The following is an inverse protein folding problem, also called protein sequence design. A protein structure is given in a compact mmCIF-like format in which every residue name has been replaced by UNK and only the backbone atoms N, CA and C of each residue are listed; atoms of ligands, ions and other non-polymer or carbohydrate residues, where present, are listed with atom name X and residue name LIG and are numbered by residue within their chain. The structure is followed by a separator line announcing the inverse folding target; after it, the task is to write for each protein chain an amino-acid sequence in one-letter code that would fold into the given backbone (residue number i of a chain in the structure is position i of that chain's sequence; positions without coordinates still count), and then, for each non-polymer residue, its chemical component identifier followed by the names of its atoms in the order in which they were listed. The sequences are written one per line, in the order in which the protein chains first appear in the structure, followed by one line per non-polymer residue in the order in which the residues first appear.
data_IF_672033300853
#
_entry.id   IF_672033300853
#
_cell.length_a   1.000
_cell.length_b   1.000
_cell.length_c   1.000
_cell.angle_alpha   90.00
_cell.angle_beta   90.00
_cell.angle_gamma   90.00
#
_symmetry.space_group_name_H-M   'P 1'
#
loop_
_entity.id
_entity.type
_entity.pdbx_description
1 polymer ?
#
# COMPACT_ATOMS: atom_id res chain seq x y z
N UNK A 1 -20.05 -27.22 43.24
CA UNK A 1 -20.76 -27.14 42.33
C UNK A 1 -19.78 -28.22 40.88
N UNK A 2 -20.53 -29.61 41.46
CA UNK A 2 -20.03 -30.25 40.27
C UNK A 2 -20.67 -30.28 38.85
N UNK A 3 -19.79 -29.89 37.80
CA UNK A 3 -20.71 -30.07 36.65
C UNK A 3 -21.05 -31.83 36.00
N UNK A 4 -22.08 -32.06 35.61
CA UNK A 4 -22.82 -33.26 35.43
C UNK A 4 -22.08 -33.95 34.74
N UNK A 5 -22.40 -35.34 34.67
CA UNK A 5 -21.55 -35.98 33.40
C UNK A 5 -22.11 -35.95 31.95
N UNK A 6 -23.28 -35.54 32.19
CA UNK A 6 -24.07 -35.27 30.78
C UNK A 6 -23.25 -33.60 30.15
N UNK A 7 -22.98 -33.21 30.82
CA UNK A 7 -22.50 -32.07 30.38
C UNK A 7 -21.24 -31.98 29.38
N UNK A 8 -20.56 -32.43 30.05
CA UNK A 8 -19.09 -33.34 29.49
C UNK A 8 -19.52 -34.08 28.27
N UNK A 9 -20.46 -34.98 28.47
CA UNK A 9 -20.54 -35.74 26.88
C UNK A 9 -21.15 -34.69 26.28
N UNK A 10 -22.04 -33.36 26.49
CA UNK A 10 -22.60 -32.58 25.01
C UNK A 10 -21.08 -31.73 25.20
N UNK A 11 -20.39 -31.81 25.70
CA UNK A 11 -18.84 -30.72 25.15
C UNK A 11 -17.93 -31.62 24.48
N UNK A 12 -18.33 -32.79 24.65
CA UNK A 12 -17.39 -33.88 23.79
C UNK A 12 -17.75 -34.25 22.73
N UNK A 13 -19.45 -34.15 22.29
CA UNK A 13 -20.29 -33.96 21.30
C UNK A 13 -20.18 -33.02 20.05
N UNK A 14 -20.00 -31.67 21.05
CA UNK A 14 -19.66 -30.37 19.75
C UNK A 14 -18.31 -30.74 19.31
N UNK A 15 -18.73 -31.53 18.25
CA UNK A 15 -17.66 -31.28 17.05
C UNK A 15 -16.60 -29.79 17.62
N UNK A 16 -15.59 -29.84 17.47
CA UNK A 16 -14.62 -28.95 17.61
C UNK A 16 -15.33 -28.49 16.30
N UNK A 17 -15.43 -26.68 15.91
CA UNK A 17 -15.45 -25.91 14.78
C UNK A 17 -14.65 -26.25 13.65
N UNK A 18 -14.89 -26.75 12.69
CA UNK A 18 -13.42 -26.88 11.42
C UNK A 18 -12.35 -26.43 12.05
N UNK A 19 -10.99 -26.33 11.60
CA UNK A 19 -10.24 -25.36 11.64
C UNK A 19 -10.39 -24.60 10.69
N UNK A 20 -9.82 -22.98 10.88
CA UNK A 20 -10.20 -22.59 9.56
C UNK A 20 -9.77 -22.58 8.80
N UNK A 21 -10.41 -22.74 7.58
CA UNK A 21 -9.63 -23.85 6.29
C UNK A 21 -8.59 -22.79 5.98
N UNK A 22 -7.51 -23.09 5.86
CA UNK A 22 -6.54 -22.17 5.38
C UNK A 22 -7.45 -21.76 4.08
N UNK A 23 -6.70 -20.43 3.96
CA UNK A 23 -7.04 -19.61 3.21
C UNK A 23 -6.53 -19.59 1.34
N UNK A 24 -6.62 -21.41 1.28
CA UNK A 24 -6.69 -21.41 -0.23
C UNK A 24 -7.53 -20.72 -1.26
N UNK A 25 -6.75 -19.57 -1.21
CA UNK A 25 -7.60 -18.66 -2.49
C UNK A 25 -7.08 -19.58 -3.39
N UNK A 26 -7.97 -20.33 -3.97
CA UNK A 26 -8.51 -21.21 -5.52
C UNK A 26 -7.82 -20.19 -6.50
N UNK A 27 -6.53 -20.00 -7.19
CA UNK A 27 -5.94 -19.57 -7.99
C UNK A 27 -7.00 -19.35 -8.81
N UNK A 28 -7.65 -18.28 -9.69
CA UNK A 28 -8.61 -18.60 -11.13
C UNK A 28 -7.47 -18.65 -11.94
N UNK A 29 -7.92 -19.18 -13.06
CA UNK A 29 -6.66 -19.31 -14.29
C UNK A 29 -6.88 -17.61 -14.63
N UNK A 30 -6.20 -17.26 -14.22
CA UNK A 30 -5.65 -15.25 -14.96
C UNK A 30 -4.90 -15.58 -15.58
N UNK A 31 -5.14 -15.15 -16.73
CA UNK A 31 -3.78 -14.93 -18.00
C UNK A 31 -2.64 -15.09 -17.20
N UNK A 32 -1.10 -15.86 -17.67
CA UNK A 32 0.08 -15.75 -17.10
C UNK A 32 0.60 -14.93 -16.91
N UNK A 33 0.33 -13.94 -18.21
CA UNK A 33 1.24 -12.43 -18.27
C UNK A 33 0.43 -11.39 -17.71
N UNK A 34 -0.62 -11.13 -17.51
CA UNK A 34 -1.29 -10.58 -16.34
C UNK A 34 -0.78 -10.87 -14.79
N UNK A 35 -0.38 -11.97 -14.34
CA UNK A 35 -0.15 -11.85 -13.47
C UNK A 35 1.72 -11.44 -13.22
N UNK A 36 2.48 -12.04 -14.10
CA UNK A 36 3.49 -11.19 -14.45
C UNK A 36 3.68 -9.74 -14.25
N UNK A 37 2.91 -9.10 -15.35
CA UNK A 37 2.83 -7.30 -14.84
C UNK A 37 2.23 -7.22 -13.39
N UNK A 38 1.30 -7.94 -12.66
CA UNK A 38 0.91 -7.33 -11.79
C UNK A 38 2.19 -7.63 -10.72
N UNK A 39 2.95 -8.73 -10.41
CA UNK A 39 4.12 -9.14 -10.06
C UNK A 39 4.72 -8.45 -10.07
N UNK A 40 5.35 -7.39 -11.15
CA UNK A 40 6.45 -6.29 -11.42
C UNK A 40 5.90 -5.03 -10.86
N UNK A 41 4.71 -4.54 -11.27
CA UNK A 41 4.40 -3.52 -10.87
C UNK A 41 4.25 -3.53 -9.11
N UNK A 42 3.56 -4.15 -8.44
CA UNK A 42 3.60 -4.18 -6.70
C UNK A 42 5.56 -4.62 -6.35
N UNK A 43 6.19 -5.98 -6.83
CA UNK A 43 7.25 -5.38 -6.55
C UNK A 43 7.90 -4.01 -6.66
N UNK A 44 7.86 -2.91 -7.60
CA UNK A 44 8.13 -1.89 -8.40
C UNK A 44 8.07 -1.14 -7.55
N UNK A 45 6.85 -0.78 -7.27
CA UNK A 45 5.82 0.01 -6.17
C UNK A 45 5.92 -0.31 -4.53
N UNK A 46 6.76 -1.10 -4.36
CA UNK A 46 7.24 -1.35 -3.13
C UNK A 46 6.46 -2.28 -1.65
N UNK A 47 4.91 -2.29 -2.61
CA UNK A 47 3.95 -2.34 -1.86
C UNK A 47 3.89 -4.27 -1.40
N UNK A 48 4.23 -4.67 -2.20
CA UNK A 48 4.49 -6.55 -1.88
C UNK A 48 3.43 -7.36 -1.32
N UNK A 49 2.16 -7.33 -1.85
CA UNK A 49 1.03 -7.88 -1.08
C UNK A 49 1.39 -9.46 -1.34
N UNK A 50 2.11 -10.05 -1.90
CA UNK A 50 2.77 -11.56 -1.45
C UNK A 50 1.95 -12.78 -1.69
N UNK A 51 0.81 -12.36 -2.56
CA UNK A 51 0.00 -13.38 -3.79
C UNK A 51 0.51 -14.04 -4.54
N UNK A 52 0.84 -13.37 -5.30
CA UNK A 52 2.61 -13.58 -6.28
C UNK A 52 3.31 -13.65 -6.15
N UNK A 53 3.95 -14.95 -5.81
CA UNK A 53 5.74 -15.09 -5.44
C UNK A 53 6.20 -15.61 -6.52
N UNK A 54 7.57 -15.53 -7.01
CA UNK A 54 8.60 -16.47 -7.75
C UNK A 54 8.79 -17.82 -7.50
N UNK A 55 8.27 -19.16 -7.57
CA UNK A 55 8.69 -20.54 -7.09
C UNK A 55 10.12 -20.81 -7.84
N UNK A 56 10.14 -20.41 -8.76
CA UNK A 56 11.36 -20.92 -9.38
C UNK A 56 12.84 -20.34 -8.90
N UNK A 57 14.00 -21.03 -8.81
CA UNK A 57 15.70 -20.51 -9.17
C UNK A 57 15.42 -19.45 -10.01
N UNK A 58 15.45 -19.15 -11.28
CA UNK A 58 15.80 -17.88 -11.98
C UNK A 58 14.76 -17.11 -12.07
N UNK A 59 13.16 -17.67 -11.27
CA UNK A 59 12.61 -16.40 -11.39
C UNK A 59 12.87 -15.42 -10.53
N UNK A 60 13.40 -16.38 -8.95
CA UNK A 60 14.23 -15.57 -7.86
C UNK A 60 15.17 -14.89 -8.53
N UNK A 61 15.75 -14.83 -9.07
CA UNK A 61 17.14 -14.34 -9.30
C UNK A 61 16.43 -12.76 -10.21
N UNK A 62 15.51 -13.28 -11.20
CA UNK A 62 15.37 -11.79 -11.55
C UNK A 62 14.12 -10.86 -10.88
N UNK A 63 13.86 -11.76 -9.90
CA UNK A 63 13.27 -10.78 -9.19
C UNK A 63 14.04 -10.20 -8.08
N UNK A 64 15.02 -9.98 -7.74
CA UNK A 64 16.18 -9.84 -7.03
C UNK A 64 17.06 -8.77 -7.47
N UNK A 65 17.06 -8.54 -9.02
CA UNK A 65 17.64 -7.56 -10.02
C UNK A 65 16.37 -6.84 -10.72
N UNK A 66 15.34 -7.26 -10.43
CA UNK A 66 14.22 -6.31 -10.48
C UNK A 66 13.79 -5.59 -9.38
N UNK A 67 14.31 -5.70 -8.17
CA UNK A 67 13.99 -5.07 -7.06
C UNK A 67 15.57 -4.38 -6.89
N UNK A 68 16.17 -4.44 -6.96
CA UNK A 68 17.28 -2.97 -6.94
C UNK A 68 17.03 -1.79 -8.25
N UNK A 69 16.74 -2.56 -10.07
CA UNK A 69 16.79 -1.05 -10.87
C UNK A 69 15.17 -0.38 -10.12
N UNK A 70 13.71 -1.12 -9.59
CA UNK A 70 12.99 -0.90 -9.12
C UNK A 70 12.74 0.77 -8.29
N UNK A 71 14.08 -0.12 -7.09
CA UNK A 71 14.35 1.16 -6.28
C UNK A 71 14.41 2.77 -6.75
N UNK A 72 15.64 2.52 -7.73
CA UNK A 72 16.08 3.07 -7.82
C UNK A 72 15.57 4.37 -9.08
N UNK A 73 14.67 3.94 -10.03
CA UNK A 73 13.71 4.16 -11.20
C UNK A 73 12.81 4.69 -9.76
N UNK A 74 11.96 4.47 -9.07
CA UNK A 74 10.77 4.85 -8.29
C UNK A 74 11.18 5.98 -7.52
N UNK A 75 12.86 6.07 -7.04
CA UNK A 75 13.28 7.37 -6.38
C UNK A 75 12.97 8.38 -7.51
N UNK A 76 14.07 8.14 -8.73
CA UNK A 76 13.80 8.81 -9.81
C UNK A 76 12.50 9.86 -10.37
N UNK A 77 11.49 8.92 -10.00
CA UNK A 77 10.00 9.53 -10.48
C UNK A 77 9.82 10.16 -9.31
N UNK A 78 9.66 9.71 -7.75
CA UNK A 78 9.69 10.44 -6.86
C UNK A 78 9.90 11.98 -6.54
N UNK A 79 11.37 12.18 -6.79
CA UNK A 79 12.04 13.26 -7.22
C UNK A 79 11.19 13.86 -8.55
N UNK A 80 10.61 13.51 -9.20
CA UNK A 80 9.99 14.20 -10.25
C UNK A 80 9.05 14.77 -9.67
N UNK A 81 8.18 13.83 -9.37
CA UNK A 81 6.47 14.15 -8.86
C UNK A 81 6.65 15.11 -7.80
N UNK A 82 7.77 15.22 -6.72
CA UNK A 82 7.81 16.19 -5.88
C UNK A 82 8.13 17.59 -6.48
N UNK A 83 8.74 17.77 -7.40
CA UNK A 83 8.91 18.87 -7.88
C UNK A 83 7.41 19.77 -8.75
N UNK A 84 6.46 18.77 -9.40
CA UNK A 84 5.74 19.17 -10.02
C UNK A 84 4.75 19.75 -9.13
N UNK A 85 4.54 18.64 -8.13
CA UNK A 85 3.81 18.99 -6.81
C UNK A 85 4.05 20.59 -6.13
N UNK A 86 5.41 20.71 -5.94
CA UNK A 86 5.67 22.00 -5.63
C UNK A 86 5.85 23.44 -6.61
N UNK A 87 5.42 23.21 -8.07
CA UNK A 87 5.00 24.07 -8.81
C UNK A 87 3.53 24.23 -8.78
N UNK A 88 2.70 22.80 -8.39
CA UNK A 88 1.29 22.75 -8.85
C UNK A 88 0.77 23.52 -7.14
N UNK A 89 1.69 23.21 -6.06
CA UNK A 89 1.26 24.23 -4.86
C UNK A 89 1.63 25.55 -4.68
N UNK A 90 2.90 25.81 -5.80
CA UNK A 90 3.13 27.26 -5.63
C UNK A 90 1.85 28.22 -6.59
N UNK A 91 1.62 27.61 -7.42
CA UNK A 91 0.66 27.89 -8.16
C UNK A 91 -0.95 28.56 -7.07
N UNK A 92 -1.46 27.31 -6.44
CA UNK A 92 -2.19 27.21 -5.56
C UNK A 92 -2.01 28.74 -4.36
N UNK A 93 -1.28 28.41 -3.58
CA UNK A 93 -1.17 29.06 -2.42
C UNK A 93 0.06 30.38 -2.95
N UNK A 94 -0.15 30.88 -4.20
CA UNK A 94 0.43 32.08 -4.60
C UNK A 94 1.86 32.55 -3.87
N UNK A 95 2.44 31.29 -3.47
CA UNK A 95 3.81 31.24 -2.70
C UNK A 95 4.39 30.00 -2.15
N UNK A 96 5.52 29.82 -1.62
CA UNK A 96 6.57 29.25 -0.93
C UNK A 96 6.13 28.73 0.25
N UNK A 97 4.90 28.31 0.27
CA UNK A 97 4.66 27.76 2.02
C UNK A 97 4.76 26.21 2.08
N UNK A 98 5.60 25.81 2.98
CA UNK A 98 5.85 24.53 3.59
C UNK A 98 4.34 23.56 3.86
N UNK A 99 3.00 24.68 4.63
CA UNK A 99 2.35 23.85 4.93
C UNK A 99 1.02 23.46 3.93
N UNK A 100 1.69 24.62 2.70
CA UNK A 100 0.73 24.37 1.27
C UNK A 100 1.05 23.09 0.84
N UNK A 101 2.74 22.89 0.34
CA UNK A 101 3.07 21.72 -0.09
C UNK A 101 2.53 20.30 0.94
N UNK A 102 2.84 20.16 1.89
CA UNK A 102 1.97 19.08 2.50
C UNK A 102 0.68 19.10 2.20
N UNK A 103 -0.64 20.00 2.53
CA UNK A 103 -1.76 20.26 1.71
C UNK A 103 -1.57 19.36 0.58
N UNK A 104 -1.49 20.01 -0.69
CA UNK A 104 -0.90 19.46 -2.02
C UNK A 104 -0.67 18.31 -1.66
N UNK A 105 0.21 17.25 -1.41
CA UNK A 105 0.41 16.39 -1.28
C UNK A 105 -0.64 15.64 -0.23
N UNK A 106 -1.30 15.98 0.42
CA UNK A 106 -2.54 15.09 1.33
C UNK A 106 -3.64 15.15 0.29
N UNK A 107 -3.67 16.03 -0.63
CA UNK A 107 -4.69 16.48 -1.82
C UNK A 107 -4.88 15.05 -2.82
N UNK A 108 -3.55 15.00 -2.89
CA UNK A 108 -3.57 14.05 -4.02
C UNK A 108 -3.47 12.82 -3.59
N UNK A 109 -3.05 12.15 -2.26
CA UNK A 109 -3.24 10.92 -1.88
C UNK A 109 -4.92 10.90 -1.62
N UNK A 110 -5.16 11.67 -0.85
CA UNK A 110 -6.98 11.50 -0.92
C UNK A 110 -7.65 11.02 -2.30
N UNK A 111 -7.42 12.15 -3.29
CA UNK A 111 -7.56 11.50 -4.71
C UNK A 111 -7.08 10.27 -5.57
N UNK A 112 -6.40 10.09 -5.56
CA UNK A 112 -5.78 8.07 -5.14
C UNK A 112 -6.58 7.29 -4.31
N UNK A 113 -6.93 7.66 -3.05
CA UNK A 113 -7.80 7.00 -2.71
C UNK A 113 -9.09 6.90 -2.71
N UNK A 114 -9.79 8.06 -3.14
CA UNK A 114 -11.02 7.71 -3.70
C UNK A 114 -11.67 7.32 -4.70
N UNK A 115 -10.44 7.54 -6.53
CA UNK A 115 -10.27 6.87 -7.20
C UNK A 115 -10.55 5.20 -6.86
N UNK A 116 -9.18 5.19 -6.34
CA UNK A 116 -9.17 3.48 -5.65
C UNK A 116 -10.82 2.78 -5.20
N UNK A 117 -10.94 3.09 -3.98
CA UNK A 117 -12.15 3.29 -3.35
C UNK A 117 -13.64 2.60 -3.98
N UNK A 118 -13.97 3.67 -5.56
CA UNK A 118 -14.55 3.98 -6.24
C UNK A 118 -14.50 2.66 -7.40
N UNK A 119 -13.23 2.22 -7.44
CA UNK A 119 -13.19 1.86 -8.26
C UNK A 119 -13.25 0.07 -7.88
N UNK A 120 -12.59 -0.48 -7.13
CA UNK A 120 -12.81 -1.24 -6.19
C UNK A 120 -14.38 -2.25 -5.83
N UNK A 121 -14.99 -0.97 -5.20
CA UNK A 121 -16.47 -0.83 -5.11
C UNK A 121 -17.38 -1.44 -6.21
N UNK A 122 -17.01 -1.01 -7.31
CA UNK A 122 -18.05 -1.57 -8.85
C UNK A 122 -17.23 -3.06 -9.02
N UNK A 123 -15.84 -2.98 -9.08
CA UNK A 123 -15.22 -4.37 -10.01
C UNK A 123 -14.87 -5.25 -8.93
N UNK A 124 -14.71 -5.62 -7.93
CA UNK A 124 -14.16 -6.58 -6.75
C UNK A 124 -15.53 -7.47 -6.16
N UNK A 125 -16.34 -6.41 -6.23
CA UNK A 125 -17.57 -7.41 -5.23
C UNK A 125 -17.32 -7.02 -3.65
N UNK A 126 -15.74 -6.94 -3.18
CA UNK A 126 -15.86 -6.81 -1.47
C UNK A 126 -16.63 -6.09 -0.97
N UNK A 127 -16.18 -6.75 0.41
CA UNK A 127 -17.52 -6.14 1.42
C UNK A 127 -17.18 -4.90 1.68
N UNK A 128 -17.82 -3.98 2.43
CA UNK A 128 -17.98 -2.68 2.60
C UNK A 128 -16.79 -2.00 3.58
N UNK A 129 -16.30 -3.48 4.84
CA UNK A 129 -14.58 -2.88 5.23
C UNK A 129 -14.01 -2.97 4.07
N UNK A 130 -13.72 -4.39 3.38
CA UNK A 130 -12.77 -5.00 2.78
C UNK A 130 -12.31 -4.10 1.66
N UNK A 131 -13.18 -3.49 1.07
CA UNK A 131 -12.76 -2.32 -0.07
C UNK A 131 -11.82 -1.33 0.19
N UNK A 132 -12.58 -0.67 1.64
CA UNK A 132 -12.15 0.48 1.94
C UNK A 132 -10.90 0.21 2.84
N UNK A 133 -10.71 -0.97 3.51
CA UNK A 133 -9.43 -1.41 4.01
C UNK A 133 -8.12 -1.95 3.08
N UNK A 134 -8.62 -2.39 1.59
CA UNK A 134 -7.52 -2.85 0.70
C UNK A 134 -6.98 -1.32 0.13
N UNK A 135 -7.97 -0.26 0.27
CA UNK A 135 -7.57 0.65 -0.50
C UNK A 135 -6.60 1.42 0.42
N UNK A 136 -6.89 1.59 1.91
CA UNK A 136 -5.46 2.39 2.56
C UNK A 136 -4.62 1.27 2.52
N UNK A 137 -4.29 0.17 2.58
CA UNK A 137 -3.50 -1.15 2.86
C UNK A 137 -2.52 -0.46 1.67
N UNK A 138 -3.29 0.01 0.23
CA UNK A 138 -2.26 -0.56 -1.03
C UNK A 138 -1.99 1.12 -0.90
N UNK A 139 -2.63 2.27 -0.78
CA UNK A 139 -1.98 3.83 -1.11
C UNK A 139 -1.17 3.73 0.16
N UNK A 140 -1.14 3.18 1.42
CA UNK A 140 0.05 3.25 2.27
C UNK A 140 1.29 2.42 2.48
N UNK A 141 1.04 1.45 1.32
CA UNK A 141 1.89 0.73 0.79
C UNK A 141 2.51 -0.58 2.09
N UNK A 142 1.69 -0.92 2.76
CA UNK A 142 1.86 -1.97 3.57
C UNK A 142 1.04 -3.11 3.82
N UNK A 143 0.23 -2.91 2.76
CA UNK A 143 0.24 -4.63 1.20
C UNK A 143 0.39 -5.81 1.66
N UNK A 144 -1.21 -5.87 2.75
CA UNK A 144 -1.07 -7.37 3.62
C UNK A 144 -1.59 -8.48 2.30
N UNK A 145 -1.45 -9.68 2.49
CA UNK A 145 -1.57 -10.87 1.32
C UNK A 145 -3.33 -10.96 1.72
N UNK A 146 -3.71 -10.62 2.81
CA UNK A 146 -5.00 -11.25 2.61
C UNK A 146 -6.48 -10.09 1.90
N UNK A 147 -6.29 -9.41 1.07
CA UNK A 147 -6.76 -8.91 0.30
C UNK A 147 -6.05 -8.55 -0.85
N UNK A 148 -6.86 -9.07 -2.01
CA UNK A 148 -6.12 -8.72 -3.31
C UNK A 148 -6.71 -9.18 -4.79
N UNK A 149 -6.48 -7.94 -5.95
CA UNK A 149 -7.14 -8.19 -7.03
C UNK A 149 -7.65 -9.49 -7.89
N UNK A 150 -8.92 -9.77 -7.35
CA UNK A 150 -9.60 -10.99 -7.83
C UNK A 150 -9.77 -10.83 -9.75
N UNK A 151 -10.19 -9.68 -9.97
CA UNK A 151 -10.26 -9.42 -11.08
C UNK A 151 -9.75 -9.28 -12.49
N UNK A 152 -9.72 -9.76 -13.61
CA UNK A 152 -8.13 -9.00 -14.61
C UNK A 152 -8.30 -7.83 -14.78
N UNK A 153 -9.68 -7.34 -14.80
CA UNK A 153 -9.63 -5.58 -15.18
C UNK A 153 -8.82 -4.88 -13.96
N UNK A 154 -9.38 -5.30 -12.67
CA UNK A 154 -8.43 -4.80 -11.01
C UNK A 154 -7.36 -5.20 -11.29
N UNK A 155 -6.51 -5.86 -11.70
CA UNK A 155 -4.76 -6.39 -11.79
C UNK A 155 -4.56 -5.87 -12.85
N UNK A 156 -5.28 -4.87 -14.18
CA UNK A 156 -4.51 -4.22 -14.92
C UNK A 156 -4.65 -2.33 -14.71
N UNK A 157 -5.83 -2.18 -13.87
CA UNK A 157 -5.89 -0.77 -12.83
C UNK A 157 -5.53 -0.72 -11.86
N UNK A 158 -4.99 -2.12 -10.78
CA UNK A 158 -4.03 -1.75 -9.63
C UNK A 158 -2.51 -1.64 -9.70
N UNK A 159 -2.29 -1.97 -11.42
CA UNK A 159 -0.84 -2.22 -11.73
C UNK A 159 -0.63 -0.59 -11.95
N UNK A 160 -1.51 0.82 -12.32
CA UNK A 160 -1.32 1.91 -13.00
C UNK A 160 -1.46 2.67 -11.42
N UNK A 161 -2.78 2.34 -10.57
CA UNK A 161 -3.12 3.06 -9.97
C UNK A 161 -1.75 3.15 -8.59
N UNK A 162 -1.53 1.27 -8.52
CA UNK A 162 -0.47 1.12 -6.89
C UNK A 162 0.79 2.13 -6.96
N UNK A 163 1.17 2.18 -8.19
CA UNK A 163 2.58 3.22 -8.68
C UNK A 163 2.50 4.59 -8.53
N UNK A 164 1.31 5.03 -9.23
CA UNK A 164 1.01 6.82 -8.60
C UNK A 164 0.23 6.72 -7.05
N UNK A 165 -0.26 5.57 -6.81
CA UNK A 165 -0.93 5.99 -4.97
C UNK A 165 0.69 5.86 -3.97
N UNK A 166 1.84 5.21 -4.55
CA UNK A 166 2.86 4.57 -3.74
C UNK A 166 4.24 6.29 -4.33
N UNK A 167 3.79 6.84 -5.27
CA UNK A 167 4.71 8.03 -5.78
C UNK A 167 4.01 9.11 -4.84
N UNK A 168 3.01 9.60 -4.86
CA UNK A 168 1.91 9.95 -3.89
C UNK A 168 2.34 10.23 -2.27
N UNK A 169 1.96 9.07 -1.88
CA UNK A 169 2.27 8.17 -0.37
C UNK A 169 3.82 8.99 -0.26
N UNK A 170 4.44 8.84 -1.35
CA UNK A 170 6.20 8.85 -0.41
C UNK A 170 6.22 10.33 -0.90
N UNK A 171 5.63 11.30 -1.92
CA UNK A 171 5.69 12.94 -1.81
C UNK A 171 5.02 13.12 -0.20
N UNK A 172 4.09 12.75 0.20
CA UNK A 172 3.50 13.43 1.24
C UNK A 172 4.59 13.12 2.55
N UNK A 173 5.27 12.08 2.60
CA UNK A 173 5.67 11.67 3.61
C UNK A 173 7.48 12.21 3.75
N UNK A 174 7.92 12.84 2.53
CA UNK A 174 8.93 13.78 2.12
C UNK A 174 8.87 14.84 2.65
N UNK A 175 7.40 16.05 2.18
CA UNK A 175 6.82 17.10 3.29
C UNK A 175 6.59 17.51 4.39
N UNK A 176 5.92 15.83 4.58
CA UNK A 176 5.82 15.77 6.35
C UNK A 176 7.09 15.68 7.22
N UNK A 177 8.25 15.05 6.73
CA UNK A 177 9.69 15.17 6.81
C UNK A 177 10.18 16.45 6.69
N UNK A 178 9.89 17.03 6.10
CA UNK A 178 10.55 18.79 5.74
C UNK A 178 9.57 19.31 7.19
N UNK A 179 8.41 18.91 7.33
CA UNK A 179 7.64 19.93 8.24
C UNK A 179 8.61 19.90 9.52
N UNK A 180 8.53 18.37 10.07
CA UNK A 180 9.03 17.69 11.22
C UNK A 180 10.40 18.45 11.68
N UNK A 181 11.47 18.96 10.41
CA UNK A 181 12.75 19.44 10.53
C UNK A 181 12.57 21.19 11.01
N UNK A 182 11.02 21.38 10.88
CA UNK A 182 10.94 22.82 10.87
C UNK A 182 10.75 23.13 12.59
N UNK A 183 10.75 22.85 13.37
CA UNK A 183 10.61 22.77 15.54
C UNK A 183 11.68 22.74 15.78
N UNK A 184 12.01 23.58 17.68
CA UNK A 184 12.98 24.06 17.18
C UNK A 184 14.27 23.56 17.98
N UNK A 185 14.41 22.21 17.28
CA UNK A 185 15.65 21.52 17.75
C UNK A 185 17.26 22.25 17.42
N UNK A 186 17.15 22.83 16.43
CA UNK A 186 18.11 23.35 15.83
C UNK A 186 18.05 25.13 16.76
N UNK A 187 17.46 26.06 17.82
CA UNK A 187 17.09 26.64 18.33
C UNK A 187 17.82 25.74 19.76
N UNK A 188 17.55 24.91 20.01
CA UNK A 188 18.06 24.32 21.69
C UNK A 188 19.82 23.64 20.88
N UNK A 189 20.35 23.22 20.09
CA UNK A 189 21.36 22.95 19.92
C UNK A 189 22.35 24.15 19.56
N UNK A 190 21.54 25.37 18.98
CA UNK A 190 22.51 26.99 18.75
C UNK A 190 22.61 27.06 20.70
N UNK A 191 21.67 26.91 21.70
CA UNK A 191 21.53 27.46 23.23
C UNK A 191 22.29 26.51 23.41
N UNK A 192 22.90 25.49 22.97
CA UNK A 192 23.65 24.27 24.13
C UNK A 192 24.74 24.68 23.73
N UNK A 193 25.11 24.75 22.07
CA UNK A 193 26.87 24.93 21.44
C UNK A 193 27.50 26.33 21.84
N UNK A 194 26.64 27.30 22.22
CA UNK A 194 26.79 29.04 22.48
C UNK A 194 27.07 28.77 24.32
N UNK A 195 26.94 27.79 24.89
CA UNK A 195 27.82 27.83 26.13
C UNK A 195 28.72 27.29 26.53
#
# INVERSE_FOLDING_TARGET
MVARSSDLEELKNRKTPPPPTPFHQKRRPTDSWTQSISLFVVTFSTVGYGDISPSTVPAKIVTVLLVVNGIICLETMVGCAAELQERASNALTGGNSKIGKVVSALFLVVMCLIIGIMFIRFHEGFTWVDFVYFAFMSVSTVGYRDVSFKSLKGRLFGSFWILSSTISMACLLIRCGEMMKTEPITQLEEIVVKR
#
